data_IF_543227036095
#
_entry.id   IF_543227036095
#
_cell.length_a   1.000
_cell.length_b   1.000
_cell.length_c   1.000
_cell.angle_alpha   90.00
_cell.angle_beta   90.00
_cell.angle_gamma   90.00
#
_symmetry.space_group_name_H-M   'P 1'
#
loop_
_entity.id
_entity.type
_entity.pdbx_description
1 polymer ?
#
# COMPACT_ATOMS: atom_id res chain seq x y z
N UNK A 1 6.76 8.21 -11.72
CA UNK A 1 5.49 8.88 -11.96
C UNK A 1 4.96 7.53 -10.65
N UNK A 2 4.36 8.03 -10.00
CA UNK A 2 3.59 7.52 -8.42
C UNK A 2 2.58 6.86 -8.32
N UNK A 3 3.06 5.29 -8.69
CA UNK A 3 1.71 4.20 -8.35
C UNK A 3 1.59 4.23 -6.81
N UNK A 4 0.19 3.93 -6.40
CA UNK A 4 0.08 3.46 -5.10
C UNK A 4 -0.44 2.08 -5.04
N UNK A 5 0.12 1.25 -4.21
CA UNK A 5 -0.25 0.08 -3.73
C UNK A 5 -0.96 0.47 -2.43
N UNK A 6 -2.24 -0.52 -2.36
CA UNK A 6 -2.35 -1.01 -1.25
C UNK A 6 -2.74 -2.54 -1.06
N UNK A 7 -2.02 -3.04 0.09
CA UNK A 7 -1.70 -4.76 0.59
C UNK A 7 -2.38 -4.66 1.69
N UNK A 8 -2.96 -5.94 1.56
CA UNK A 8 -4.31 -6.40 2.93
C UNK A 8 -3.22 -7.07 3.96
N UNK A 9 -1.80 -7.63 3.45
CA UNK A 9 -0.50 -7.67 4.43
C UNK A 9 0.86 -8.04 3.83
N UNK A 10 1.69 -8.12 5.07
CA UNK A 10 3.42 -7.77 4.70
C UNK A 10 3.96 -8.86 3.94
N UNK A 11 3.45 -9.59 3.72
CA UNK A 11 4.25 -10.68 2.56
C UNK A 11 3.70 -10.52 1.46
N UNK A 12 2.48 -10.21 1.49
CA UNK A 12 1.79 -9.54 -0.19
C UNK A 12 2.29 -8.47 -0.74
N UNK A 13 2.71 -7.45 0.33
CA UNK A 13 3.24 -6.32 0.18
C UNK A 13 4.83 -6.30 -0.20
N UNK A 14 5.86 -7.22 0.25
CA UNK A 14 7.05 -7.03 -0.01
C UNK A 14 7.28 -8.13 -1.15
N UNK A 15 6.74 -9.63 -1.68
CA UNK A 15 6.34 -10.35 -3.16
C UNK A 15 6.09 -9.61 -4.07
N UNK A 16 4.95 -8.22 -3.95
CA UNK A 16 4.63 -7.63 -5.17
C UNK A 16 6.22 -6.38 -5.46
N UNK A 17 6.33 -5.48 -4.22
CA UNK A 17 7.59 -4.99 -3.97
C UNK A 17 8.93 -5.40 -5.01
N UNK A 18 9.21 -6.64 -4.66
CA UNK A 18 10.35 -7.02 -5.08
C UNK A 18 9.64 -7.32 -6.79
N UNK A 19 8.98 -7.73 -7.26
CA UNK A 19 8.39 -7.74 -8.75
C UNK A 19 8.49 -5.98 -9.37
N UNK A 20 7.87 -5.07 -8.71
CA UNK A 20 8.64 -4.13 -9.14
C UNK A 20 10.02 -3.56 -9.09
N UNK A 21 10.85 -3.82 -8.28
CA UNK A 21 11.74 -3.64 -8.06
C UNK A 21 12.89 -4.19 -9.15
N UNK A 22 12.72 -5.66 -9.24
CA UNK A 22 13.50 -6.35 -10.95
C UNK A 22 12.82 -5.99 -12.13
N UNK A 23 11.69 -4.99 -12.24
CA UNK A 23 11.03 -3.97 -13.29
C UNK A 23 12.14 -2.64 -13.60
N UNK A 24 13.18 -2.54 -12.22
CA UNK A 24 13.60 -1.37 -11.76
C UNK A 24 12.82 0.34 -11.67
N UNK A 25 12.14 -0.13 -10.88
CA UNK A 25 11.26 0.64 -10.17
C UNK A 25 11.52 0.96 -8.34
N UNK A 26 12.14 2.66 -8.38
CA UNK A 26 12.20 2.36 -6.99
C UNK A 26 10.74 2.34 -6.17
N UNK A 27 11.11 1.19 -5.30
CA UNK A 27 10.03 0.36 -4.26
C UNK A 27 10.25 1.10 -3.36
N UNK A 28 9.18 1.39 -2.03
CA UNK A 28 8.90 1.35 -0.68
C UNK A 28 8.11 1.20 -0.01
N UNK A 29 7.89 0.32 0.95
CA UNK A 29 7.07 -0.45 1.49
C UNK A 29 7.10 0.43 2.72
N UNK A 30 5.70 0.40 3.47
CA UNK A 30 5.18 1.31 4.58
C UNK A 30 4.20 0.54 5.31
N UNK A 31 4.54 0.02 6.54
CA UNK A 31 3.14 0.14 7.44
C UNK A 31 1.81 1.12 7.60
N UNK A 32 1.10 1.00 7.48
CA UNK A 32 -0.12 2.00 7.06
C UNK A 32 -0.04 2.82 8.24
N UNK A 33 -0.12 2.22 9.60
CA UNK A 33 -0.18 2.74 10.68
C UNK A 33 0.88 3.71 10.97
N UNK A 34 2.02 3.85 10.44
CA UNK A 34 3.56 4.51 10.94
C UNK A 34 2.82 5.68 9.81
N UNK A 35 2.65 5.52 8.28
CA UNK A 35 2.52 5.96 7.18
C UNK A 35 1.33 7.28 7.81
N UNK A 36 -0.14 6.99 8.41
CA UNK A 36 -0.74 7.79 8.69
C UNK A 36 -0.31 8.33 9.62
N UNK A 37 0.11 8.38 10.48
CA UNK A 37 0.69 9.07 11.60
C UNK A 37 1.77 10.11 11.50
N UNK A 38 3.31 10.29 10.36
CA UNK A 38 3.43 10.83 9.63
C UNK A 38 3.80 11.24 8.13
N UNK A 39 2.69 11.25 7.93
CA UNK A 39 2.32 11.28 6.09
C UNK A 39 3.88 12.22 5.36
N UNK A 40 4.09 13.36 5.97
CA UNK A 40 5.21 14.03 5.37
C UNK A 40 6.89 13.28 5.20
N UNK A 41 7.13 12.72 6.56
CA UNK A 41 8.13 11.62 6.31
C UNK A 41 8.42 10.54 6.04
N UNK A 42 7.06 10.32 5.96
CA UNK A 42 6.90 8.46 5.03
C UNK A 42 7.07 8.39 3.74
N UNK A 43 6.95 9.37 2.78
CA UNK A 43 7.00 9.35 1.77
C UNK A 43 7.91 10.59 1.24
N UNK A 44 8.61 11.56 1.42
CA UNK A 44 9.38 12.64 1.21
C UNK A 44 11.23 12.36 0.98
N UNK A 45 11.57 11.38 1.83
CA UNK A 45 12.71 11.02 1.74
C UNK A 45 13.42 10.55 0.34
N UNK A 46 12.59 9.76 -0.61
CA UNK A 46 13.03 9.73 -1.55
C UNK A 46 12.11 9.22 -2.67
N UNK A 47 10.87 9.92 -3.55
CA UNK A 47 10.05 9.99 -3.91
C UNK A 47 9.78 8.43 -5.07
N UNK A 48 9.65 7.32 -4.25
CA UNK A 48 9.38 5.92 -4.93
C UNK A 48 8.87 6.30 -6.10
N UNK A 49 9.05 5.18 -7.76
CA UNK A 49 8.03 5.42 -8.60
C UNK A 49 6.97 4.20 -7.49
N UNK A 50 6.94 3.85 -6.93
CA UNK A 50 5.63 2.66 -6.13
C UNK A 50 5.85 2.80 -4.87
N UNK A 51 4.95 3.34 -4.32
CA UNK A 51 5.04 3.38 -2.98
C UNK A 51 4.02 2.47 -2.35
N UNK A 52 4.03 1.25 -1.65
CA UNK A 52 3.21 0.11 -0.99
C UNK A 52 2.93 0.49 0.48
N UNK A 53 1.23 0.82 0.58
CA UNK A 53 0.87 0.76 2.09
C UNK A 53 0.59 -0.58 2.52
N UNK A 54 1.30 -1.35 3.49
CA UNK A 54 0.29 -2.06 4.27
C UNK A 54 -0.55 -2.22 5.50
N UNK A 55 -1.89 -2.47 4.99
CA UNK A 55 -3.40 -2.21 6.27
C UNK A 55 -3.32 -3.28 6.61
N UNK A 56 -2.34 -4.37 6.97
CA UNK A 56 -2.21 -5.87 7.97
C UNK A 56 -4.01 -5.92 7.91
N UNK A 57 -5.11 -5.69 6.90
CA UNK A 57 -6.45 -6.24 7.22
C UNK A 57 -7.13 -7.07 6.72
N UNK A 58 -6.14 -8.42 6.27
CA UNK A 58 -6.19 -9.62 5.31
C UNK A 58 -7.30 -10.11 6.81
N UNK A 59 -7.12 -10.19 8.34
CA UNK A 59 -8.20 -10.47 9.19
C UNK A 59 -9.08 -9.44 9.95
N UNK A 60 -9.12 -8.41 9.39
CA UNK A 60 -10.07 -7.58 10.22
C UNK A 60 -11.47 -8.19 9.54
N UNK A 61 -12.46 -7.30 10.37
CA UNK A 61 -13.76 -7.50 9.97
C UNK A 61 -14.03 -6.47 8.64
N UNK A 62 -14.69 -6.76 7.51
CA UNK A 62 -15.06 -6.26 6.37
C UNK A 62 -14.98 -4.17 6.50
N UNK A 63 -15.94 -3.84 7.74
CA UNK A 63 -15.99 -2.94 7.30
C UNK A 63 -14.55 -2.01 8.35
N UNK A 64 -13.76 -2.67 8.89
CA UNK A 64 -12.31 -2.52 9.53
C UNK A 64 -11.36 -1.95 8.47
N UNK A 65 -11.49 -3.33 7.47
CA UNK A 65 -10.83 -3.29 6.77
C UNK A 65 -10.74 -2.11 5.35
N UNK A 66 -12.38 -2.08 5.41
CA UNK A 66 -12.77 -1.03 4.29
C UNK A 66 -12.16 0.81 4.65
N UNK A 67 -12.17 0.66 5.79
CA UNK A 67 -11.77 2.24 6.77
C UNK A 67 -10.42 2.16 6.35
N UNK A 68 -9.54 1.07 6.71
CA UNK A 68 -8.15 1.33 6.45
C UNK A 68 -7.71 1.10 5.08
N UNK A 69 -8.40 0.61 3.96
CA UNK A 69 -8.12 0.81 2.98
C UNK A 69 -8.51 1.86 1.93
N UNK A 70 -9.63 2.44 2.59
CA UNK A 70 -10.15 3.76 2.19
C UNK A 70 -8.89 4.91 2.39
N UNK A 71 -8.54 4.75 3.47
CA UNK A 71 -7.93 5.74 4.30
C UNK A 71 -5.94 5.82 3.85
N UNK A 72 -5.75 4.78 3.61
CA UNK A 72 -4.44 4.49 2.80
C UNK A 72 -4.53 4.85 1.57
N UNK A 73 -5.91 4.64 0.42
CA UNK A 73 -5.79 5.18 -0.77
C UNK A 73 -5.53 6.71 -0.59
N UNK A 74 -6.80 7.25 0.09
CA UNK A 74 -6.94 8.66 0.44
C UNK A 74 -5.51 9.44 0.43
N UNK A 75 -4.12 8.41 1.89
CA UNK A 75 -3.20 9.24 1.90
C UNK A 75 -2.31 9.19 0.51
N UNK A 76 -2.44 8.03 -0.06
CA UNK A 76 -1.86 7.96 -1.76
C UNK A 76 -2.30 9.03 -2.86
N UNK A 77 -3.57 9.44 -3.03
CA UNK A 77 -3.73 10.34 -3.24
C UNK A 77 -3.08 12.28 -2.87
N UNK A 78 -3.20 11.97 -1.78
CA UNK A 78 -2.68 13.23 -1.77
C UNK A 78 -1.14 13.21 -1.66
N UNK A 79 -0.48 12.31 -1.74
CA UNK A 79 1.20 12.40 -1.98
C UNK A 79 1.14 12.28 -3.46
N UNK A 80 0.31 12.19 -4.28
CA UNK A 80 0.22 12.77 -5.83
C UNK A 80 0.06 11.68 -6.59
N UNK A 81 -0.11 10.40 -5.93
CA UNK A 81 -0.52 9.08 -6.98
C UNK A 81 -1.67 8.73 -7.51
N UNK A 82 -1.00 8.44 -9.01
CA UNK A 82 -2.47 8.89 -10.35
C UNK A 82 -2.79 7.71 -10.28
N UNK A 83 -2.34 6.19 -10.11
CA UNK A 83 -2.27 5.10 -10.41
C UNK A 83 -2.45 4.42 -8.58
N UNK A 84 -3.25 3.24 -9.10
CA UNK A 84 -3.64 2.23 -7.72
C UNK A 84 -3.44 1.00 -8.20
N UNK A 85 -3.12 0.31 -7.69
CA UNK A 85 -3.22 -1.51 -7.40
C UNK A 85 -3.42 -1.87 -6.16
N UNK A 86 -4.43 -2.80 -5.93
CA UNK A 86 -5.10 -3.49 -4.53
C UNK A 86 -4.73 -4.85 -4.67
N UNK A 87 -4.18 -4.63 -3.86
CA UNK A 87 -3.09 -6.03 -3.47
C UNK A 87 -3.45 -6.98 -2.96
N UNK A 88 -3.93 -8.19 -3.47
CA UNK A 88 -4.83 -9.01 -2.18
C UNK A 88 -3.89 -10.95 -2.23
N UNK A 89 -4.77 -11.71 -1.71
CA UNK A 89 -3.76 -12.84 -1.61
C UNK A 89 -4.18 -13.49 -2.86
N UNK A 90 -3.75 -14.29 -3.47
CA UNK A 90 -4.12 -15.14 -4.91
C UNK A 90 -4.85 -16.02 -4.59
N UNK A 91 -4.45 -16.48 -3.31
CA UNK A 91 -6.01 -17.52 -3.18
C UNK A 91 -7.35 -16.89 -2.58
N UNK A 92 -7.37 -15.51 -2.52
CA UNK A 92 -8.50 -14.89 -2.68
C UNK A 92 -8.93 -14.81 -1.11
N UNK A 93 -8.29 -15.03 0.39
CA UNK A 93 -8.07 -14.97 1.68
C UNK A 93 -8.65 -13.62 2.02
N UNK A 94 -9.24 -12.97 2.63
CA UNK A 94 -9.42 -11.18 3.36
C UNK A 94 -10.79 -11.09 2.91
N UNK A 95 -10.47 -9.34 2.95
CA UNK A 95 -11.65 -8.45 2.52
C UNK A 95 -11.76 -7.92 1.10
N UNK A 96 -12.08 -8.51 0.29
CA UNK A 96 -11.45 -8.23 -1.61
C UNK A 96 -12.51 -7.28 -2.23
N UNK A 97 -13.75 -7.46 -1.59
CA UNK A 97 -14.99 -6.46 -2.00
C UNK A 97 -14.94 -5.39 -1.63
#
# INVERSE_FOLDING_TARGET
>A
MLMGVVADDITGSNDIGIMFAKSGCLVHVYAFQEAESNPGEALAAAAPDIAILDTNSRLDDPHQAYEKVFAATRLLQEVGCTRFFNKTCSVFRGNIG
#
